data_IF_747532394589
#
_entry.id   IF_747532394589
#
_cell.length_a   1.000
_cell.length_b   1.000
_cell.length_c   1.000
_cell.angle_alpha   90.00
_cell.angle_beta   90.00
_cell.angle_gamma   90.00
#
_symmetry.space_group_name_H-M   'P 1'
#
loop_
_entity.id
_entity.type
_entity.pdbx_description
1 polymer ?
#
# COMPACT_ATOMS: atom_id res chain seq x y z
N UNK A 1 6.35 40.63 -58.85
CA UNK A 1 5.96 39.25 -57.83
C UNK A 1 6.90 39.69 -56.24
N UNK A 2 5.33 39.34 -55.49
CA UNK A 2 4.90 40.30 -54.07
C UNK A 2 6.14 39.81 -53.13
N UNK A 3 6.76 40.59 -52.66
CA UNK A 3 7.44 40.37 -51.03
C UNK A 3 6.21 41.17 -50.12
N UNK A 4 5.55 40.11 -49.92
CA UNK A 4 4.71 40.23 -48.41
C UNK A 4 5.44 39.16 -47.48
N UNK A 5 6.64 39.36 -46.76
CA UNK A 5 6.58 38.44 -45.22
C UNK A 5 6.17 39.98 -44.13
N UNK A 6 5.28 39.66 -43.66
CA UNK A 6 4.83 40.42 -42.33
C UNK A 6 6.31 40.33 -41.28
N UNK A 7 6.99 41.07 -41.18
CA UNK A 7 8.08 41.35 -40.42
C UNK A 7 7.44 41.59 -38.84
N UNK A 8 8.03 40.23 -38.31
CA UNK A 8 7.48 39.79 -36.97
C UNK A 8 8.24 41.53 -36.01
N UNK A 9 7.57 42.02 -35.58
CA UNK A 9 7.59 42.82 -34.76
C UNK A 9 8.20 42.57 -33.09
N UNK A 10 9.76 42.07 -33.58
CA UNK A 10 11.04 42.39 -32.26
C UNK A 10 10.62 43.93 -31.71
N UNK A 11 9.78 43.75 -31.10
CA UNK A 11 9.20 44.75 -30.12
C UNK A 11 9.75 44.56 -28.92
N UNK A 12 10.75 44.96 -28.20
CA UNK A 12 11.25 44.39 -26.93
C UNK A 12 9.46 44.29 -25.72
N UNK A 13 8.99 43.72 -24.95
CA UNK A 13 8.12 44.09 -24.25
C UNK A 13 8.35 45.14 -23.72
N UNK A 14 7.26 46.19 -23.47
CA UNK A 14 7.11 47.63 -22.61
C UNK A 14 7.94 46.98 -21.44
N UNK A 15 8.21 48.09 -20.75
CA UNK A 15 9.41 47.93 -19.25
C UNK A 15 8.20 47.56 -18.35
N UNK A 16 6.92 47.98 -18.12
CA UNK A 16 5.79 47.64 -17.47
C UNK A 16 5.17 46.30 -17.36
N UNK A 17 4.81 45.70 -18.95
CA UNK A 17 4.96 44.10 -19.10
C UNK A 17 6.38 43.48 -18.47
N UNK A 18 7.58 43.61 -18.56
CA UNK A 18 8.88 42.89 -17.56
C UNK A 18 8.49 42.60 -16.13
N UNK A 19 8.18 44.03 -15.91
CA UNK A 19 7.79 44.28 -14.35
C UNK A 19 6.80 43.87 -13.84
N UNK A 20 5.97 43.90 -14.23
CA UNK A 20 4.58 43.05 -14.14
C UNK A 20 4.86 41.61 -13.99
N UNK A 21 6.02 41.04 -14.82
CA UNK A 21 5.90 39.37 -14.79
C UNK A 21 7.16 39.09 -14.08
N UNK A 22 8.08 39.48 -14.01
CA UNK A 22 8.95 39.65 -12.77
C UNK A 22 8.60 40.04 -11.15
N UNK A 23 7.48 40.79 -10.79
CA UNK A 23 6.58 40.33 -9.51
C UNK A 23 5.96 39.38 -9.69
N UNK A 24 5.09 38.76 -10.42
CA UNK A 24 4.61 37.48 -10.44
C UNK A 24 5.47 36.07 -10.23
N UNK A 25 6.60 36.12 -11.11
CA UNK A 25 7.91 35.36 -10.86
C UNK A 25 8.19 35.52 -9.58
N UNK A 26 8.58 36.62 -8.76
CA UNK A 26 8.86 36.39 -7.59
C UNK A 26 8.02 35.93 -6.29
N UNK A 27 6.14 36.38 -6.89
CA UNK A 27 5.59 35.80 -6.09
C UNK A 27 5.05 33.98 -6.37
N UNK A 28 5.31 33.61 -7.46
CA UNK A 28 5.29 32.33 -7.93
C UNK A 28 6.43 31.65 -7.04
N UNK A 29 7.60 32.18 -7.09
CA UNK A 29 8.73 31.91 -6.17
C UNK A 29 8.72 31.32 -4.60
N UNK A 30 8.26 32.72 -4.14
CA UNK A 30 7.37 32.77 -2.74
C UNK A 30 6.99 31.35 -2.06
N UNK A 31 5.63 31.55 -2.55
CA UNK A 31 4.62 30.14 -3.05
C UNK A 31 4.99 28.96 -3.27
N UNK A 32 5.84 28.91 -4.13
CA UNK A 32 6.82 27.24 -4.59
C UNK A 32 7.90 27.15 -3.33
N UNK A 33 8.37 28.26 -2.63
CA UNK A 33 9.53 27.94 -1.51
C UNK A 33 8.47 27.26 -0.39
N UNK A 34 7.46 28.24 -0.20
CA UNK A 34 7.17 27.70 1.41
C UNK A 34 6.13 26.72 1.48
N UNK A 35 5.67 26.54 -0.35
CA UNK A 35 4.84 25.19 0.00
C UNK A 35 6.16 23.84 -0.44
N UNK A 36 7.22 23.86 -0.52
CA UNK A 36 8.32 23.00 -0.41
C UNK A 36 8.81 22.80 1.22
N UNK A 37 8.93 23.79 1.55
CA UNK A 37 8.89 23.28 3.27
C UNK A 37 8.35 22.92 4.13
N UNK A 38 6.75 23.15 3.75
CA UNK A 38 5.57 22.32 4.38
C UNK A 38 5.73 20.81 3.74
N UNK A 39 6.47 20.99 2.62
CA UNK A 39 6.15 19.43 2.20
C UNK A 39 7.40 18.74 2.60
N UNK A 40 9.01 19.58 3.09
CA UNK A 40 9.73 19.11 3.53
C UNK A 40 10.39 18.93 5.25
N UNK A 41 9.66 19.31 5.78
CA UNK A 41 9.78 19.89 7.23
C UNK A 41 9.38 18.70 8.19
N UNK A 42 8.24 18.21 7.77
CA UNK A 42 8.08 16.79 9.21
C UNK A 42 8.28 15.20 8.57
N UNK A 43 9.27 15.22 7.99
CA UNK A 43 9.92 13.96 7.83
C UNK A 43 9.31 12.97 6.74
N UNK A 44 9.25 11.53 6.34
CA UNK A 44 8.71 10.94 5.74
C UNK A 44 7.03 10.99 6.35
N UNK A 45 6.10 10.83 5.76
CA UNK A 45 4.94 10.40 6.15
C UNK A 45 4.41 9.21 6.33
N UNK A 46 3.82 8.87 7.71
CA UNK A 46 3.81 7.69 8.50
C UNK A 46 2.47 6.88 7.64
N UNK A 47 2.46 5.54 7.67
CA UNK A 47 0.77 5.03 7.27
C UNK A 47 1.20 3.59 8.20
N UNK A 48 -0.02 3.10 8.96
CA UNK A 48 0.38 1.59 9.59
C UNK A 48 -1.19 1.43 9.24
N UNK A 49 -0.90 0.08 8.62
CA UNK A 49 -2.28 -0.63 8.57
C UNK A 49 -2.38 -2.11 9.49
N UNK A 50 -3.37 -2.13 10.12
CA UNK A 50 -3.90 -3.26 10.87
C UNK A 50 -4.31 -4.42 10.11
N UNK A 51 -3.57 -5.79 9.66
CA UNK A 51 -3.90 -7.07 8.83
C UNK A 51 -4.79 -7.74 9.65
N UNK A 52 -6.30 -8.10 9.89
CA UNK A 52 -6.63 -8.99 10.71
C UNK A 52 -7.05 -10.09 10.19
N UNK A 53 -7.19 -10.55 8.49
CA UNK A 53 -7.82 -11.08 7.91
C UNK A 53 -6.77 -11.85 6.93
N UNK A 54 -6.93 -13.45 7.20
CA UNK A 54 -5.73 -14.39 6.23
C UNK A 54 -6.25 -15.14 5.03
N UNK A 55 -7.36 -14.40 4.35
CA UNK A 55 -7.68 -15.38 3.40
C UNK A 55 -7.48 -14.45 1.79
N UNK A 56 -7.26 -14.97 1.02
CA UNK A 56 -6.21 -15.13 -0.07
C UNK A 56 -6.20 -13.95 -0.86
N UNK A 57 -7.92 -13.21 -0.57
CA UNK A 57 -8.54 -11.58 -0.87
C UNK A 57 -8.18 -10.69 -0.30
N UNK A 58 -8.21 -10.98 1.04
CA UNK A 58 -7.85 -10.23 2.02
C UNK A 58 -5.97 -9.97 2.30
N UNK A 59 -5.34 -11.09 1.47
CA UNK A 59 -4.02 -10.47 1.60
C UNK A 59 -3.40 -9.80 0.55
N UNK A 60 -4.22 -9.74 -0.62
CA UNK A 60 -3.17 -8.64 -1.52
C UNK A 60 -3.69 -7.08 -0.89
N UNK A 61 -4.67 -6.30 -0.03
CA UNK A 61 -4.95 -4.83 -0.19
C UNK A 61 -3.68 -4.62 0.74
N UNK A 62 -3.58 -5.11 2.23
CA UNK A 62 -2.80 -4.69 2.95
C UNK A 62 -1.38 -4.37 2.21
N UNK A 63 -0.83 -5.56 1.53
CA UNK A 63 0.52 -5.57 1.12
C UNK A 63 0.41 -4.96 -0.56
N UNK A 64 -0.27 -4.24 -1.23
CA UNK A 64 0.09 -3.45 -2.30
C UNK A 64 -0.02 -2.17 -1.94
N UNK A 65 -1.15 -2.23 -1.03
CA UNK A 65 -1.09 -0.75 -0.16
C UNK A 65 0.27 -0.23 0.45
N UNK A 66 0.39 -1.06 1.18
CA UNK A 66 2.06 -1.03 1.76
C UNK A 66 3.23 -0.69 0.74
N UNK A 67 3.55 -1.61 -0.01
CA UNK A 67 4.31 -1.63 -0.85
C UNK A 67 4.58 0.06 -1.78
N UNK A 68 3.19 0.46 -2.56
CA UNK A 68 3.05 1.10 -2.89
C UNK A 68 3.35 2.52 -1.90
N UNK A 69 2.64 2.97 -1.03
CA UNK A 69 3.22 3.78 -0.22
C UNK A 69 4.74 3.78 0.19
N UNK A 70 5.17 2.70 0.20
CA UNK A 70 6.66 2.67 0.57
C UNK A 70 7.08 3.32 -1.11
N UNK A 71 6.84 2.74 -1.79
CA UNK A 71 7.41 3.50 -2.92
C UNK A 71 7.19 4.66 -2.93
N UNK A 72 6.29 5.67 -2.82
CA UNK A 72 5.92 6.86 -2.80
C UNK A 72 6.57 7.70 -1.21
N UNK A 73 7.71 7.04 -0.99
CA UNK A 73 8.47 7.56 0.53
C UNK A 73 8.06 7.59 2.06
N UNK A 74 6.74 6.69 2.15
CA UNK A 74 5.92 6.71 3.33
C UNK A 74 6.71 5.63 3.94
N UNK A 75 6.64 6.31 5.61
CA UNK A 75 6.89 5.08 6.96
C UNK A 75 6.10 4.26 6.96
N UNK A 76 6.01 3.07 6.38
CA UNK A 76 5.11 2.05 6.51
C UNK A 76 5.28 0.76 7.31
N UNK A 77 3.93 0.45 8.10
CA UNK A 77 4.18 -0.38 9.24
C UNK A 77 2.70 -0.84 8.82
N UNK A 78 2.93 -2.40 8.93
CA UNK A 78 1.59 -3.66 8.52
C UNK A 78 2.10 -4.29 9.60
N UNK A 79 0.79 -4.21 10.91
CA UNK A 79 0.62 -5.42 11.63
C UNK A 79 -0.27 -6.23 11.37
N UNK A 80 0.26 -7.62 11.55
CA UNK A 80 -0.80 -8.81 11.17
C UNK A 80 -0.76 -9.28 12.67
N UNK A 81 -2.18 -9.32 12.89
CA UNK A 81 -2.95 -10.05 13.82
C UNK A 81 -3.69 -10.91 13.95
N UNK A 82 -4.30 -11.55 14.43
CA UNK A 82 -5.37 -13.43 14.02
C UNK A 82 -4.98 -13.91 12.98
N UNK A 83 -5.69 -14.39 12.27
CA UNK A 83 -5.90 -14.89 10.71
C UNK A 83 -4.81 -14.13 9.66
N UNK A 84 -4.22 -12.57 9.86
CA UNK A 84 -3.62 -12.06 9.30
C UNK A 84 -2.27 -12.78 9.67
N UNK A 85 -1.60 -12.93 10.31
CA UNK A 85 -0.47 -14.00 10.57
C UNK A 85 -0.10 -15.07 9.52
N UNK A 86 -1.32 -15.65 8.77
CA UNK A 86 -1.18 -16.16 8.14
C UNK A 86 -0.47 -16.15 6.71
N UNK A 87 -0.73 -14.63 6.23
CA UNK A 87 -0.23 -13.50 5.68
C UNK A 87 1.28 -13.64 5.34
N UNK A 88 1.98 -13.82 6.76
CA UNK A 88 3.50 -14.12 6.88
C UNK A 88 3.95 -14.95 7.56
N UNK A 89 3.63 -16.30 7.67
CA UNK A 89 3.61 -17.46 8.36
C UNK A 89 4.22 -18.16 6.66
N UNK A 90 5.83 -18.85 6.37
CA UNK A 90 6.20 -19.33 5.21
C UNK A 90 5.56 -20.31 4.43
N UNK A 91 4.95 -21.40 5.25
CA UNK A 91 4.60 -22.41 4.64
C UNK A 91 2.62 -22.03 4.43
N UNK A 92 2.15 -20.96 5.61
CA UNK A 92 0.61 -20.97 5.09
C UNK A 92 0.52 -19.73 3.72
N UNK A 93 0.48 -18.81 4.01
CA UNK A 93 0.95 -18.21 2.68
C UNK A 93 0.67 -18.66 1.26
N UNK A 94 1.22 -19.41 1.24
CA UNK A 94 1.32 -20.12 -0.15
C UNK A 94 -0.34 -20.97 -0.34
N UNK A 95 -0.93 -21.32 0.82
CA UNK A 95 -2.24 -21.81 0.49
C UNK A 95 -3.30 -21.42 0.91
N UNK A 96 -2.90 -19.42 1.45
CA UNK A 96 -4.55 -19.21 1.84
C UNK A 96 -5.69 -19.61 0.71
N UNK A 97 -6.58 -19.80 1.19
CA UNK A 97 -7.73 -19.91 0.54
C UNK A 97 -9.56 -18.34 0.36
N UNK A 98 -9.87 -18.45 -0.26
CA UNK A 98 -11.22 -17.99 -0.56
C UNK A 98 -12.35 -18.45 -0.03
N UNK A 99 -12.36 -17.46 0.97
CA UNK A 99 -14.63 -18.44 1.84
C UNK A 99 -15.23 -18.05 0.44
N UNK A 100 -16.11 -18.94 0.18
CA UNK A 100 -17.18 -19.22 -0.69
C UNK A 100 -18.41 -18.58 0.00
N UNK A 101 -18.70 -19.27 1.10
CA UNK A 101 -19.55 -18.73 2.30
C UNK A 101 -19.18 -17.62 2.56
N UNK A 102 -20.31 -16.63 2.62
CA UNK A 102 -20.22 -15.22 3.54
C UNK A 102 -19.76 -14.22 2.50
N UNK A 103 -19.21 -14.32 0.93
CA UNK A 103 -18.29 -13.49 0.16
C UNK A 103 -19.60 -12.58 -0.54
N UNK A 104 -20.30 -12.11 -0.23
CA UNK A 104 -21.21 -11.25 -1.25
C UNK A 104 -20.79 -10.79 -2.47
N UNK A 105 -19.65 -10.82 -2.89
CA UNK A 105 -19.23 -10.73 -4.27
C UNK A 105 -19.27 -12.01 -5.20
N UNK A 106 -19.49 -13.11 -4.57
CA UNK A 106 -19.62 -14.17 -5.47
C UNK A 106 -21.24 -14.30 -6.00
N UNK A 107 -21.29 -14.44 -7.52
CA UNK A 107 -22.79 -14.51 -7.54
C UNK A 107 -23.43 -16.44 -7.77
N UNK A 108 -22.92 -16.72 -6.14
CA UNK A 108 -23.39 -17.87 -5.71
C UNK A 108 -23.96 -17.91 -4.93
N UNK A 109 -25.49 -18.41 -4.63
CA UNK A 109 -26.35 -18.58 -3.62
C UNK A 109 -25.73 -19.42 -2.60
N UNK A 110 -26.14 -18.63 -1.02
CA UNK A 110 -25.62 -19.03 0.00
C UNK A 110 -25.28 -20.75 0.31
N UNK A 111 -26.17 -21.66 0.08
CA UNK A 111 -26.58 -22.87 0.04
C UNK A 111 -25.84 -23.33 -1.05
N UNK A 112 -25.38 -23.10 -2.53
CA UNK A 112 -24.19 -23.76 -3.37
C UNK A 112 -23.00 -23.35 -2.35
N UNK A 113 -22.58 -22.14 -1.87
CA UNK A 113 -21.67 -21.88 -1.28
C UNK A 113 -21.08 -22.80 -0.54
N UNK A 114 -21.83 -23.26 0.50
CA UNK A 114 -21.75 -24.06 1.16
C UNK A 114 -21.19 -25.54 1.45
N UNK A 115 -21.81 -25.71 0.23
CA UNK A 115 -20.85 -27.36 -0.66
C UNK A 115 -19.55 -27.53 -0.61
N UNK A 116 -19.08 -28.97 -0.10
CA UNK A 116 -17.87 -29.43 0.62
C UNK A 116 -17.35 -29.10 -1.00
N UNK A 117 -15.66 -28.39 -0.61
CA UNK A 117 -15.28 -28.16 -1.72
C UNK A 117 -15.21 -27.02 -2.76
N UNK A 118 -16.24 -26.13 -2.75
CA UNK A 118 -16.38 -25.01 -3.55
C UNK A 118 -15.59 -23.78 -2.74
N UNK A 119 -14.78 -23.90 -1.45
CA UNK A 119 -13.68 -23.05 -1.18
C UNK A 119 -12.52 -23.30 -2.05
N UNK A 120 -12.39 -24.64 -2.42
CA UNK A 120 -11.23 -24.83 -3.13
C UNK A 120 -11.26 -24.43 -4.60
N UNK A 121 -12.67 -24.56 -5.08
CA UNK A 121 -12.78 -24.20 -6.85
C UNK A 121 -12.63 -22.71 -6.49
N UNK A 122 -13.11 -21.83 -5.37
CA UNK A 122 -13.58 -20.76 -5.70
C UNK A 122 -11.52 -19.86 -5.92
N UNK A 123 -11.15 -20.31 -4.60
CA UNK A 123 -9.32 -20.07 -4.29
C UNK A 123 -8.94 -20.01 -5.88
N UNK A 124 -9.25 -21.24 -6.47
CA UNK A 124 -8.68 -21.90 -7.41
C UNK A 124 -9.04 -20.40 -8.90
N UNK A 125 -10.37 -20.36 -8.76
CA UNK A 125 -10.84 -19.52 -9.42
C UNK A 125 -10.25 -18.06 -9.66
N UNK A 126 -10.15 -17.83 -8.01
CA UNK A 126 -9.45 -16.67 -8.05
C UNK A 126 -7.99 -16.62 -8.37
N UNK A 127 -7.35 -17.51 -7.99
CA UNK A 127 -5.80 -17.82 -8.68
C UNK A 127 -5.45 -17.44 -9.73
N UNK A 128 -6.48 -18.70 -10.77
CA UNK A 128 -6.49 -18.21 -12.10
C UNK A 128 -6.70 -16.47 -12.52
N UNK A 129 -7.76 -15.86 -12.30
CA UNK A 129 -7.48 -14.32 -12.12
C UNK A 129 -6.47 -13.71 -11.96
N UNK A 130 -5.75 -13.84 -11.10
CA UNK A 130 -4.36 -13.22 -10.37
C UNK A 130 -3.20 -13.35 -11.65
N UNK A 131 -3.20 -14.69 -11.95
CA UNK A 131 -2.30 -15.11 -12.46
C UNK A 131 -2.62 -14.70 -14.51
N UNK A 132 -3.63 -14.33 -14.73
CA UNK A 132 -4.22 -14.30 -15.82
C UNK A 132 -3.99 -12.61 -16.34
N UNK A 133 -4.25 -11.93 -14.84
CA UNK A 133 -4.29 -10.41 -14.64
C UNK A 133 -2.56 -9.62 -14.53
N UNK A 134 -1.48 -10.87 -14.73
CA UNK A 134 -0.19 -10.13 -13.99
C UNK A 134 -0.23 -9.59 -12.59
N UNK A 135 -0.82 -9.83 -11.71
CA UNK A 135 -0.27 -9.59 -10.54
C UNK A 135 0.44 -10.48 -10.14
N UNK A 136 1.34 -9.88 -9.17
CA UNK A 136 2.24 -10.16 -8.29
C UNK A 136 1.52 -11.22 -7.28
N UNK A 137 2.06 -12.20 -7.02
CA UNK A 137 2.00 -13.27 -5.85
C UNK A 137 1.97 -12.75 -4.40
N UNK A 138 1.27 -13.22 -3.66
CA UNK A 138 1.47 -13.20 -2.21
C UNK A 138 3.21 -12.96 -1.79
N UNK A 139 3.98 -13.91 -1.99
CA UNK A 139 5.37 -14.31 -1.56
C UNK A 139 5.83 -12.74 -2.45
N UNK A 140 5.76 -12.44 -3.72
CA UNK A 140 6.62 -11.77 -4.03
C UNK A 140 6.43 -10.02 -3.36
N UNK A 141 4.78 -10.04 -3.07
CA UNK A 141 4.68 -8.90 -2.32
C UNK A 141 5.01 -8.95 -1.21
N UNK A 142 5.07 -9.56 -0.02
CA UNK A 142 5.88 -9.96 0.97
C UNK A 142 7.09 -9.65 0.77
N UNK A 143 8.01 -10.10 -0.11
CA UNK A 143 9.37 -9.81 -0.60
C UNK A 143 9.58 -8.25 -0.92
N UNK A 144 8.34 -7.84 -1.75
CA UNK A 144 8.78 -6.53 -2.05
C UNK A 144 8.48 -5.33 -1.03
N UNK A 145 7.84 -5.66 -0.33
CA UNK A 145 7.22 -5.11 0.96
C UNK A 145 8.36 -5.36 1.61
N UNK A 146 9.38 -5.90 2.66
CA UNK A 146 10.29 -6.08 2.85
C UNK A 146 11.49 -5.35 2.16
N UNK A 147 11.72 -5.55 1.00
CA UNK A 147 12.63 -4.84 0.10
C UNK A 147 12.67 -3.45 0.34
N UNK A 148 11.68 -2.86 0.52
CA UNK A 148 11.26 -1.44 -0.17
C UNK A 148 11.45 -0.75 1.93
N UNK A 149 11.48 -1.56 2.55
CA UNK A 149 11.77 -1.33 4.00
C UNK A 149 10.53 -1.23 4.32
N UNK A 150 9.66 -1.88 4.20
CA UNK A 150 8.06 -1.68 4.91
C UNK A 150 8.37 -2.53 6.16
N UNK A 151 8.06 -2.50 7.44
CA UNK A 151 7.81 -3.15 8.33
C UNK A 151 6.94 -3.97 8.94
N UNK A 152 6.86 -5.21 7.95
CA UNK A 152 5.87 -6.33 8.25
C UNK A 152 6.28 -6.97 9.55
N UNK A 153 4.88 -6.76 10.71
CA UNK A 153 5.19 -6.77 12.07
C UNK A 153 3.76 -8.34 12.37
N UNK A 154 4.52 -9.07 12.73
CA UNK A 154 3.84 -10.22 13.15
C UNK A 154 3.08 -10.51 14.78
N UNK A 155 2.13 -10.01 15.63
CA UNK A 155 1.78 -9.98 16.74
C UNK A 155 1.94 -11.26 17.51
N UNK A 156 2.89 -10.78 18.63
CA UNK A 156 3.29 -11.56 19.50
C UNK A 156 2.35 -12.58 20.48
N UNK A 157 1.15 -11.75 20.22
CA UNK A 157 0.17 -12.63 20.94
C UNK A 157 -0.62 -13.38 20.40
N UNK A 158 -0.80 -13.22 18.83
CA UNK A 158 -1.54 -14.19 18.18
C UNK A 158 -0.18 -15.57 17.52
N UNK A 159 1.03 -14.69 17.65
CA UNK A 159 2.04 -15.89 17.40
C UNK A 159 1.90 -17.16 18.94
N UNK A 160 1.64 -16.59 19.71
CA UNK A 160 1.41 -17.42 21.77
C UNK A 160 0.41 -18.35 21.11
N UNK A 161 -0.96 -17.97 20.40
CA UNK A 161 -2.25 -18.21 20.76
C UNK A 161 -2.59 -18.99 19.81
N UNK A 162 -1.70 -19.45 18.67
CA UNK A 162 -1.71 -20.23 17.63
C UNK A 162 -0.51 -21.09 17.47
N UNK A 163 0.26 -20.76 18.77
CA UNK A 163 1.27 -21.66 18.49
C UNK A 163 2.49 -21.79 17.77
N UNK A 164 2.96 -20.75 16.72
CA UNK A 164 3.70 -20.77 15.60
C UNK A 164 5.26 -20.40 16.52
N UNK A 165 6.20 -20.41 16.12
CA UNK A 165 7.64 -20.12 16.38
C UNK A 165 7.71 -19.14 15.23
N UNK A 166 9.04 -17.90 15.84
CA UNK A 166 9.48 -16.97 15.31
C UNK A 166 9.92 -17.54 14.08
N UNK A 167 10.34 -18.62 13.74
CA UNK A 167 11.40 -19.22 12.62
C UNK A 167 9.91 -19.16 11.62
N UNK A 168 8.96 -19.75 11.86
CA UNK A 168 7.96 -19.35 10.80
C UNK A 168 7.66 -18.87 9.86
N UNK A 169 8.00 -17.52 10.04
CA UNK A 169 7.23 -16.20 9.19
C UNK A 169 8.72 -15.77 8.24
N UNK A 170 8.50 -15.30 7.09
CA UNK A 170 9.89 -14.52 6.50
C UNK A 170 10.59 -13.83 6.72
N UNK A 171 12.01 -14.39 7.05
CA UNK A 171 12.86 -13.59 7.16
C UNK A 171 13.18 -11.98 6.88
N UNK A 172 12.69 -11.23 7.67
CA UNK A 172 12.78 -9.45 8.15
C UNK A 172 11.75 -9.57 8.40
N UNK A 173 10.32 -10.09 8.91
CA UNK A 173 9.52 -9.97 9.43
C UNK A 173 9.76 -10.03 10.77
N UNK A 174 9.11 -8.86 11.45
CA UNK A 174 9.35 -7.80 13.00
C UNK A 174 8.16 -8.80 13.80
N UNK A 175 8.73 -9.78 15.06
CA UNK A 175 8.35 -10.38 16.05
C UNK A 175 8.45 -9.55 17.19
N UNK A 176 7.43 -10.48 18.42
CA UNK A 176 7.66 -9.89 19.32
C UNK A 176 7.49 -8.67 19.78
N UNK A 177 6.28 -7.86 18.77
CA UNK A 177 5.36 -6.83 18.84
C UNK A 177 4.03 -7.15 19.34
N UNK A 178 3.35 -5.89 20.16
CA UNK A 178 1.97 -6.43 20.48
C UNK A 178 0.61 -4.86 20.19
N UNK A 179 -0.18 -4.96 20.60
CA UNK A 179 -0.92 -4.43 20.25
C UNK A 179 -0.57 -2.82 21.35
N UNK A 180 -0.12 -2.82 22.20
CA UNK A 180 0.74 -1.60 22.33
C UNK A 180 1.69 -0.68 21.45
N UNK A 181 2.63 -1.42 21.25
CA UNK A 181 3.78 -1.23 19.68
C UNK A 181 2.67 -0.20 18.41
N UNK A 182 2.05 -1.47 18.58
CA UNK A 182 0.54 -1.01 16.79
C UNK A 182 -0.03 0.32 16.80
N UNK A 183 -0.47 0.85 18.42
CA UNK A 183 -0.98 1.59 18.59
C UNK A 183 -0.38 2.51 19.11
N UNK A 184 1.18 2.71 19.44
CA UNK A 184 2.03 3.74 19.59
C UNK A 184 1.90 4.31 18.10
N UNK A 185 2.31 3.41 16.88
CA UNK A 185 2.54 3.78 15.70
C UNK A 185 1.33 4.26 15.09
N UNK A 186 -0.17 3.87 15.86
CA UNK A 186 -1.26 4.34 14.45
C UNK A 186 -1.11 5.62 15.66
N UNK A 187 -0.52 6.35 16.55
CA UNK A 187 -1.30 7.76 17.10
C UNK A 187 -0.02 8.51 16.70
N UNK A 188 1.01 8.31 15.95
CA UNK A 188 2.02 9.15 15.03
C UNK A 188 1.95 9.53 13.81
N UNK A 189 0.76 8.00 13.02
CA UNK A 189 0.64 7.77 11.70
C UNK A 189 -0.25 8.89 11.05
N UNK A 190 -0.01 9.04 10.21
CA UNK A 190 -0.96 9.80 8.98
C UNK A 190 -1.61 9.37 8.63
N UNK A 191 -1.65 8.06 8.22
CA UNK A 191 -2.59 7.04 7.75
C UNK A 191 -2.85 6.19 8.82
N UNK A 192 -4.24 5.90 8.76
CA UNK A 192 -4.52 4.50 9.67
C UNK A 192 -5.37 3.63 8.96
N UNK A 193 -5.54 2.34 8.49
CA UNK A 193 -5.97 1.41 7.76
C UNK A 193 -6.38 0.14 8.56
N UNK A 194 -7.76 -0.29 8.92
CA UNK A 194 -7.66 -1.58 9.46
C UNK A 194 -8.19 -2.83 8.17
N UNK A 195 -7.50 -3.68 7.77
CA UNK A 195 -7.83 -4.30 7.06
C UNK A 195 -8.63 -5.84 7.19
#
# INVERSE_FOLDING_TARGET
>A
MSADTPASSDADPAPEAVADLQARIEELETEVSDLRTEVDDDGPKKMVIIATKGTLDMAYPPLILASTAAAFGYDVTVFHTFWGLEILHEENSKNLQLSSVGNPNMPVPNMIAALPGMDRMTTRMMRNRIAENEVASIEELIETSIATGVDLQACQMTIDLLGYDEDDFYDGVTTGVGAASAFQDMVEADIQLLV
#
